data_IF_597392339025
#
_entry.id   IF_597392339025
#
_cell.length_a   1.000
_cell.length_b   1.000
_cell.length_c   1.000
_cell.angle_alpha   90.00
_cell.angle_beta   90.00
_cell.angle_gamma   90.00
#
_symmetry.space_group_name_H-M   'P 1'
#
loop_
_entity.id
_entity.type
_entity.pdbx_description
1 polymer ?
#
# COMPACT_ATOMS: atom_id res chain seq x y z
N UNK A 1 -6.50 -4.87 -25.73
CA UNK A 1 -7.76 -4.74 -25.39
C UNK A 1 -7.67 -4.86 -23.71
N UNK A 2 -8.25 -3.43 -23.12
CA UNK A 2 -8.43 -3.81 -21.70
C UNK A 2 -9.05 -5.28 -21.29
N UNK A 3 -8.49 -5.73 -20.46
CA UNK A 3 -9.05 -7.13 -19.32
C UNK A 3 -10.45 -6.42 -18.80
N UNK A 4 -11.89 -7.38 -18.67
CA UNK A 4 -12.52 -7.77 -18.28
C UNK A 4 -12.23 -7.53 -16.79
N UNK A 5 -12.95 -6.31 -16.19
CA UNK A 5 -12.54 -5.90 -14.89
C UNK A 5 -12.73 -6.94 -13.48
N UNK A 6 -14.01 -8.24 -14.24
CA UNK A 6 -14.08 -9.07 -13.32
C UNK A 6 -12.74 -10.00 -13.30
N UNK A 7 -12.14 -10.21 -14.80
CA UNK A 7 -11.22 -10.88 -14.88
C UNK A 7 -9.86 -10.28 -14.51
N UNK A 8 -9.66 -9.07 -14.07
CA UNK A 8 -8.55 -8.29 -13.96
C UNK A 8 -8.40 -8.77 -12.37
N UNK A 9 -9.48 -8.80 -11.63
CA UNK A 9 -9.62 -8.93 -10.39
C UNK A 9 -9.45 -10.41 -10.09
N UNK A 10 -9.92 -11.54 -10.91
CA UNK A 10 -9.18 -12.83 -10.73
C UNK A 10 -7.67 -13.55 -11.21
N UNK A 11 -7.25 -12.60 -11.93
CA UNK A 11 -6.07 -12.41 -12.20
C UNK A 11 -4.74 -12.09 -11.05
N UNK A 12 -4.72 -11.05 -10.32
CA UNK A 12 -4.42 -10.05 -9.50
C UNK A 12 -3.83 -11.20 -8.17
N UNK A 13 -2.72 -11.35 -7.85
CA UNK A 13 -2.13 -12.79 -7.19
C UNK A 13 -1.08 -11.54 -6.04
N UNK A 14 -0.76 -12.61 -5.13
CA UNK A 14 0.21 -11.83 -4.07
C UNK A 14 1.79 -12.54 -4.78
N UNK A 15 2.77 -11.90 -4.71
CA UNK A 15 3.91 -12.04 -4.81
C UNK A 15 5.12 -12.27 -4.08
N UNK A 16 5.93 -13.17 -4.33
CA UNK A 16 7.07 -13.37 -2.71
C UNK A 16 8.45 -13.34 -3.48
N UNK A 17 8.14 -13.63 -5.03
CA UNK A 17 9.83 -13.51 -6.11
C UNK A 17 9.72 -12.63 -6.61
N UNK A 18 10.21 -11.19 -6.70
CA UNK A 18 10.05 -9.78 -7.82
C UNK A 18 11.54 -10.47 -8.69
N UNK A 19 10.92 -10.26 -10.01
CA UNK A 19 12.36 -9.87 -10.50
C UNK A 19 13.12 -8.60 -10.50
N UNK A 20 14.19 -8.43 -10.99
CA UNK A 20 15.71 -7.25 -10.91
C UNK A 20 14.65 -6.24 -11.59
N UNK A 21 14.02 -6.35 -12.95
CA UNK A 21 13.60 -4.95 -13.50
C UNK A 21 12.78 -4.26 -12.43
N UNK A 22 13.57 -2.93 -12.79
CA UNK A 22 12.87 -1.94 -12.29
C UNK A 22 11.26 -1.53 -12.74
N UNK A 23 10.41 -0.55 -12.09
CA UNK A 23 9.28 -0.48 -12.95
C UNK A 23 9.18 1.04 -12.93
N UNK A 24 8.93 0.89 -14.67
CA UNK A 24 9.23 2.33 -15.61
C UNK A 24 8.58 3.64 -14.49
N UNK A 25 9.10 4.87 -14.28
CA UNK A 25 8.35 6.41 -14.03
C UNK A 25 6.87 6.28 -14.41
N UNK A 26 6.48 6.25 -15.62
CA UNK A 26 5.31 6.19 -16.23
C UNK A 26 4.07 5.14 -15.56
N UNK A 27 4.26 4.23 -15.79
CA UNK A 27 3.87 2.35 -15.11
C UNK A 27 3.75 3.05 -13.37
N UNK A 28 4.57 3.45 -12.80
CA UNK A 28 4.16 3.89 -11.06
C UNK A 28 3.71 5.03 -11.49
N UNK A 29 3.74 6.13 -12.13
CA UNK A 29 2.74 7.71 -12.33
C UNK A 29 0.86 6.73 -12.33
N UNK A 30 0.85 5.88 -13.40
CA UNK A 30 -0.20 5.68 -13.23
C UNK A 30 -1.22 4.61 -12.24
N UNK A 31 -0.09 3.82 -11.30
CA UNK A 31 -0.19 3.23 -10.50
C UNK A 31 -0.51 4.33 -9.34
N UNK A 32 -0.52 5.01 -8.95
CA UNK A 32 -0.18 6.61 -8.02
C UNK A 32 -1.82 7.03 -8.51
N UNK A 33 -1.86 7.32 -9.61
CA UNK A 33 -2.94 7.92 -9.70
C UNK A 33 -4.76 7.07 -9.87
N UNK A 34 -4.43 5.92 -10.21
CA UNK A 34 -5.17 4.81 -9.54
C UNK A 34 -5.40 4.86 -8.25
N UNK A 35 -4.40 5.02 -7.16
CA UNK A 35 -4.36 5.30 -5.79
C UNK A 35 -5.31 6.57 -5.38
N UNK A 36 -5.22 7.50 -5.55
CA UNK A 36 -5.79 8.78 -5.71
C UNK A 36 -7.27 8.56 -6.16
N UNK A 37 -7.88 7.73 -7.33
CA UNK A 37 -8.77 8.01 -7.48
C UNK A 37 -9.76 7.12 -6.74
N UNK A 38 -9.14 6.55 -5.38
CA UNK A 38 -9.71 5.43 -4.37
C UNK A 38 -10.82 6.37 -3.59
N UNK A 39 -11.87 5.79 -3.03
CA UNK A 39 -12.58 6.95 -2.15
C UNK A 39 -12.36 6.41 -0.46
N UNK A 40 -13.02 7.63 0.42
CA UNK A 40 -12.26 7.71 1.29
C UNK A 40 -13.43 8.46 2.17
N UNK A 41 -13.80 8.05 3.41
CA UNK A 41 -14.62 8.73 4.49
C UNK A 41 -14.61 10.40 3.85
N UNK A 42 -15.68 10.67 3.70
CA UNK A 42 -16.15 12.05 3.70
C UNK A 42 -14.85 12.92 2.87
N UNK A 43 -14.40 11.89 1.66
CA UNK A 43 -13.34 12.43 0.84
C UNK A 43 -12.19 13.03 1.62
N UNK A 44 -12.14 12.37 2.71
CA UNK A 44 -10.66 13.20 3.33
C UNK A 44 -9.63 13.08 3.00
N UNK A 45 -9.52 12.08 1.78
CA UNK A 45 -7.93 11.51 1.28
C UNK A 45 -6.87 11.52 2.48
N UNK A 46 -6.78 10.70 3.50
CA UNK A 46 -5.75 10.82 4.73
C UNK A 46 -4.38 9.87 4.39
N UNK A 47 -4.04 10.12 3.69
CA UNK A 47 -2.93 9.26 3.06
C UNK A 47 -1.93 9.95 2.14
N UNK A 48 -0.53 9.54 2.40
CA UNK A 48 0.44 10.11 1.29
C UNK A 48 1.09 9.26 1.07
N UNK A 49 1.83 9.48 -0.16
CA UNK A 49 2.45 8.04 -1.21
C UNK A 49 3.92 8.13 -0.92
N UNK A 50 4.64 7.65 -0.12
CA UNK A 50 6.46 7.53 0.04
C UNK A 50 6.55 6.24 -1.21
N UNK A 51 7.58 6.61 -2.10
CA UNK A 51 7.95 5.75 -2.98
C UNK A 51 9.25 5.89 -2.81
N UNK A 52 9.74 4.28 -2.21
CA UNK A 52 10.85 4.20 -2.16
C UNK A 52 11.73 3.37 -2.76
N UNK A 53 12.87 3.44 -3.52
CA UNK A 53 13.59 2.75 -4.85
C UNK A 53 14.85 2.74 -4.45
N UNK A 54 15.58 3.17 -3.22
CA UNK A 54 16.43 3.03 -2.88
C UNK A 54 17.09 1.76 -1.87
N UNK A 55 17.80 1.40 -2.78
CA UNK A 55 17.95 -0.58 -2.41
C UNK A 55 18.33 -0.70 -1.12
N UNK A 56 18.81 -0.27 -0.22
CA UNK A 56 18.99 -0.10 1.40
C UNK A 56 18.03 -0.21 1.86
N UNK A 57 17.00 1.36 1.81
CA UNK A 57 16.02 1.82 2.36
C UNK A 57 14.64 1.01 2.36
N UNK A 58 14.49 0.42 0.61
CA UNK A 58 13.65 -0.86 0.78
C UNK A 58 14.05 -1.91 1.37
N UNK A 59 15.15 -2.69 1.46
CA UNK A 59 15.63 -3.43 2.67
C UNK A 59 15.17 -3.69 4.02
N UNK A 60 15.40 -2.18 4.24
CA UNK A 60 14.71 -1.58 6.26
C UNK A 60 13.11 -1.95 6.07
N UNK A 61 12.44 -1.37 4.84
CA UNK A 61 11.06 -1.18 5.03
C UNK A 61 11.01 -2.52 4.61
N UNK A 62 11.17 -3.71 4.29
CA UNK A 62 10.68 -4.93 3.99
C UNK A 62 11.16 -6.03 5.25
N UNK A 63 12.22 -5.29 5.82
CA UNK A 63 12.16 -5.99 7.58
C UNK A 63 11.73 -5.51 8.28
N UNK A 64 11.33 -4.05 8.45
CA UNK A 64 10.26 -3.78 9.21
C UNK A 64 8.75 -4.18 8.74
N UNK A 65 8.16 -4.49 7.35
CA UNK A 65 6.92 -5.02 7.04
C UNK A 65 7.29 -6.55 7.52
N UNK A 66 8.55 -7.02 7.67
CA UNK A 66 8.30 -8.93 7.89
C UNK A 66 7.85 -9.30 9.04
N UNK A 67 7.91 -8.21 10.22
CA UNK A 67 7.75 -8.72 11.62
C UNK A 67 6.83 -8.87 12.01
N UNK A 68 5.40 -9.34 10.68
CA UNK A 68 3.75 -9.88 11.11
C UNK A 68 3.72 -10.83 11.15
N UNK A 69 2.89 -11.22 12.13
CA UNK A 69 2.41 -12.68 12.69
C UNK A 69 2.55 -13.66 11.43
N UNK A 70 3.01 -13.81 10.19
CA UNK A 70 2.85 -14.67 9.43
C UNK A 70 4.41 -14.92 8.73
N UNK A 71 5.07 -15.61 9.37
CA UNK A 71 6.55 -16.08 8.80
C UNK A 71 6.27 -17.21 7.66
N UNK A 72 5.14 -17.37 6.87
CA UNK A 72 4.45 -18.30 6.11
C UNK A 72 5.81 -18.17 4.70
N UNK A 73 5.97 -17.11 4.35
CA UNK A 73 6.96 -17.36 3.20
C UNK A 73 7.80 -16.17 3.23
N UNK A 74 9.39 -16.75 2.52
CA UNK A 74 10.11 -15.60 2.66
C UNK A 74 10.02 -15.13 1.73
N UNK A 75 10.69 -13.61 1.40
CA UNK A 75 10.94 -13.79 -0.02
C UNK A 75 12.26 -13.67 -0.80
N UNK A 76 11.73 -14.65 -1.56
CA UNK A 76 13.24 -15.43 -2.40
C UNK A 76 13.80 -13.88 -2.92
N UNK A 77 13.50 -13.10 -3.61
CA UNK A 77 13.66 -11.88 -3.87
C UNK A 77 13.54 -10.34 -3.57
N UNK A 78 13.54 -9.67 -3.25
CA UNK A 78 12.95 -7.83 -2.46
C UNK A 78 12.49 -7.33 -3.83
N UNK A 79 11.34 -6.45 -3.57
CA UNK A 79 10.65 -6.04 -4.95
C UNK A 79 12.13 -5.13 -4.93
N UNK A 80 12.18 -4.30 -6.32
CA UNK A 80 12.87 -3.16 -6.62
C UNK A 80 12.55 -1.78 -6.19
N UNK A 81 11.28 -1.52 -5.95
CA UNK A 81 10.60 -0.50 -4.98
C UNK A 81 9.50 -0.94 -4.57
N UNK A 82 9.17 0.16 -2.98
CA UNK A 82 8.02 0.06 -2.46
C UNK A 82 7.20 1.13 -2.25
N UNK A 83 6.44 0.79 -2.30
CA UNK A 83 5.17 1.97 -1.85
C UNK A 83 4.43 2.23 -0.49
N UNK A 84 5.25 3.34 0.12
CA UNK A 84 4.87 3.30 1.83
C UNK A 84 3.19 4.21 1.32
N UNK A 85 1.76 3.51 2.25
CA UNK A 85 0.58 4.44 1.98
C UNK A 85 1.11 5.04 3.84
N UNK A 86 0.99 5.93 3.79
CA UNK A 86 1.18 7.11 5.13
C UNK A 86 0.00 7.52 5.61
N UNK A 87 -0.73 7.47 6.87
CA UNK A 87 -1.63 8.26 7.18
C UNK A 87 -1.37 9.30 7.72
N UNK A 88 -2.06 10.44 7.52
CA UNK A 88 -1.14 12.04 7.43
C UNK A 88 -2.00 12.05 9.08
N UNK A 89 -1.11 12.91 10.02
CA UNK A 89 -1.11 13.02 11.27
C UNK A 89 -2.24 13.56 11.68
N UNK A 90 -2.51 14.97 10.74
CA UNK A 90 -3.96 15.73 11.10
C UNK A 90 -4.77 14.87 11.20
N UNK A 91 -5.19 13.60 10.77
CA UNK A 91 -6.61 12.60 10.84
C UNK A 91 -5.69 11.76 12.15
N UNK A 92 -5.36 11.57 12.25
CA UNK A 92 -4.55 10.59 13.60
C UNK A 92 -4.72 11.66 14.53
N UNK A 93 -4.86 12.71 14.77
CA UNK A 93 -5.37 13.72 16.43
C UNK A 93 -6.40 14.31 15.93
N UNK A 94 -7.35 14.28 14.75
CA UNK A 94 -8.66 15.35 14.47
C UNK A 94 -9.72 14.21 15.34
N UNK A 95 -10.09 15.05 16.39
CA UNK A 95 -11.40 14.68 16.68
C UNK A 95 -12.61 14.57 15.85
N UNK A 96 -12.81 13.68 14.77
CA UNK A 96 -14.01 14.13 13.68
C UNK A 96 -14.40 12.69 14.50
N UNK A 97 -15.41 13.29 15.07
CA UNK A 97 -16.08 12.50 16.09
C UNK A 97 -17.68 12.17 16.07
N UNK A 98 -18.09 10.91 15.98
CA UNK A 98 -19.81 10.76 16.58
C UNK A 98 -19.42 10.82 18.24
N UNK A 99 -20.25 11.47 18.69
CA UNK A 99 -19.80 12.00 19.98
C UNK A 99 -19.66 10.62 20.93
N UNK A 100 -19.98 9.96 20.41
CA UNK A 100 -19.72 8.58 21.66
C UNK A 100 -18.27 7.65 21.55
N UNK A 101 -17.66 8.27 20.69
CA UNK A 101 -16.16 7.27 20.40
C UNK A 101 -15.03 7.60 21.14
N UNK A 102 -14.16 6.97 21.65
CA UNK A 102 -13.00 7.42 22.42
C UNK A 102 -12.11 7.59 21.55
N UNK A 103 -12.18 7.58 20.27
CA UNK A 103 -10.98 7.69 18.88
C UNK A 103 -11.44 8.22 17.89
N UNK A 104 -12.94 9.08 17.70
CA UNK A 104 -13.28 8.55 16.09
C UNK A 104 -12.50 9.32 14.97
N UNK A 105 -12.80 8.87 13.83
CA UNK A 105 -11.70 9.67 12.63
C UNK A 105 -10.96 8.52 12.90
N UNK A 106 -9.74 8.06 13.16
CA UNK A 106 -8.93 6.45 13.28
C UNK A 106 -9.31 5.38 12.53
N UNK A 107 -10.69 5.07 12.77
CA UNK A 107 -10.67 3.68 12.37
C UNK A 107 -11.41 4.36 10.94
N UNK A 108 -12.10 5.51 10.63
CA UNK A 108 -12.37 5.55 9.39
C UNK A 108 -10.84 6.21 8.26
N UNK A 109 -10.25 6.62 8.90
CA UNK A 109 -9.13 6.87 8.21
C UNK A 109 -7.92 5.36 7.84
N UNK A 110 -8.01 4.61 9.54
CA UNK A 110 -7.65 3.11 8.66
C UNK A 110 -8.52 2.33 7.48
N UNK A 111 -9.58 2.33 8.04
CA UNK A 111 -10.63 1.63 6.23
C UNK A 111 -10.22 2.85 5.39
N UNK A 112 -9.93 3.95 5.03
CA UNK A 112 -10.08 4.43 4.08
C UNK A 112 -8.16 4.22 3.31
N UNK A 113 -7.10 4.01 4.03
CA UNK A 113 -5.90 3.94 3.59
C UNK A 113 -6.16 2.18 3.08
N UNK A 114 -7.08 1.78 3.42
CA UNK A 114 -6.49 0.12 2.60
C UNK A 114 -7.16 0.31 0.94
N UNK A 115 -8.04 1.13 0.94
CA UNK A 115 -8.56 1.53 -0.62
C UNK A 115 -7.62 1.93 -1.66
N UNK A 116 -6.41 2.75 -1.57
CA UNK A 116 -5.55 3.14 -2.32
C UNK A 116 -4.43 2.51 -2.96
N UNK A 117 -4.63 1.01 -1.54
CA UNK A 117 -4.06 -0.46 -1.92
C UNK A 117 -4.10 -0.97 -2.51
N UNK A 118 -5.54 -1.50 -2.63
CA UNK A 118 -6.33 -2.31 -3.75
C UNK A 118 -6.13 -1.86 -5.28
N UNK A 119 -6.50 -0.35 -4.94
CA UNK A 119 -6.60 0.04 -6.45
C UNK A 119 -5.05 0.17 -7.22
N UNK A 120 -3.72 -0.03 -6.45
CA UNK A 120 -2.50 0.23 -6.66
C UNK A 120 -2.35 -1.23 -6.89
N UNK A 121 -2.69 -2.17 -6.26
CA UNK A 121 -2.34 -3.23 -6.98
C UNK A 121 -3.25 -4.13 -8.06
N UNK A 122 -4.56 -3.73 -8.34
CA UNK A 122 -5.05 -3.78 -9.77
C UNK A 122 -4.79 -3.06 -10.78
N UNK A 123 -4.39 -1.98 -10.77
CA UNK A 123 -3.25 -1.26 -11.66
C UNK A 123 -2.16 -1.71 -11.94
N UNK A 124 -1.02 -2.18 -11.22
CA UNK A 124 -0.05 -2.74 -11.48
C UNK A 124 -0.36 -4.23 -11.86
N UNK A 125 -1.14 -5.51 -11.51
CA UNK A 125 -1.54 -6.25 -12.29
C UNK A 125 -2.46 -5.96 -14.14
N UNK A 126 -3.16 -4.71 -13.90
CA UNK A 126 -3.29 -4.45 -15.62
C UNK A 126 -2.08 -3.70 -16.39
N UNK A 127 -0.72 -3.45 -15.90
CA UNK A 127 0.51 -3.35 -16.36
C UNK A 127 1.35 -4.56 -16.66
N UNK A 128 1.26 -5.47 -15.89
CA UNK A 128 1.70 -6.75 -15.61
C UNK A 128 2.93 -7.08 -14.87
N UNK A 129 3.03 -5.87 -13.68
CA UNK A 129 3.56 -5.50 -12.37
C UNK A 129 3.19 -6.47 -11.63
N UNK A 130 3.91 -7.44 -10.98
CA UNK A 130 3.40 -8.17 -9.48
C UNK A 130 3.94 -7.16 -8.59
N UNK A 131 2.77 -7.71 -7.01
CA UNK A 131 2.84 -6.52 -6.58
C UNK A 131 2.46 -7.75 -5.06
N UNK A 132 2.74 -7.34 -3.90
CA UNK A 132 2.25 -7.89 -2.54
C UNK A 132 2.02 -6.40 -1.87
N UNK A 133 1.06 -6.99 -1.05
CA UNK A 133 0.26 -5.86 0.29
C UNK A 133 1.13 -5.98 1.96
N UNK A 134 1.49 -5.15 2.07
CA UNK A 134 2.54 -5.89 3.96
C UNK A 134 1.84 -4.66 4.74
N UNK A 135 1.75 -5.33 6.07
CA UNK A 135 1.02 -3.90 7.17
C UNK A 135 2.83 -4.04 7.42
N UNK A 136 3.29 -2.76 8.28
CA UNK A 136 4.45 -2.27 8.94
C UNK A 136 4.10 -2.74 10.33
N UNK A 137 5.11 -3.35 10.82
CA UNK A 137 4.76 -3.31 12.51
C UNK A 137 5.36 -2.32 13.25
N UNK A 138 4.34 -1.74 14.35
CA UNK A 138 4.72 -0.61 14.93
C UNK A 138 5.85 -0.47 16.13
N UNK A 139 6.27 -1.94 16.39
CA UNK A 139 6.92 -2.77 17.33
C UNK A 139 8.58 -2.35 16.71
N UNK A 140 8.65 -3.06 15.08
CA UNK A 140 10.08 -2.61 14.63
C UNK A 140 10.73 -1.31 14.18
N UNK A 141 9.66 -0.31 14.48
CA UNK A 141 10.41 1.08 13.98
C UNK A 141 10.57 1.99 14.89
N UNK A 142 10.90 0.99 16.33
CA UNK A 142 11.15 1.98 17.81
C UNK A 142 12.79 1.57 17.64
N UNK A 143 13.95 1.16 17.22
CA UNK A 143 15.09 1.13 17.04
C UNK A 143 16.17 2.12 16.43
#
# INVERSE_FOLDING_TARGET
>A
MAKNFLALLKSRSTCYDFGTRDVAGKDLLKILEAARWSPSFLNLQPWEFVVVRDRKNVNEMMKAAYYGMYHFREFKNLPPLVVAIVLKKKYWESQFGYPNRDKPGIFEAYLSIAMPAMNMALQAEELGIASTMLNVNAASSAK
#
